data_IF_600114662179
#
_entry.id   IF_600114662179
#
_cell.length_a   1.000
_cell.length_b   1.000
_cell.length_c   1.000
_cell.angle_alpha   90.00
_cell.angle_beta   90.00
_cell.angle_gamma   90.00
#
_symmetry.space_group_name_H-M   'P 1'
#
loop_
_entity.id
_entity.type
_entity.pdbx_description
1 polymer ?
#
# COMPACT_ATOMS: atom_id res chain seq x y z
N UNK A 1 16.46 -8.91 -0.44
CA UNK A 1 17.02 -9.09 1.07
C UNK A 1 18.33 -9.91 1.14
N UNK A 2 19.09 -9.97 -0.03
CA UNK A 2 20.11 -11.21 -0.02
C UNK A 2 20.91 -11.72 1.19
N UNK A 3 21.80 -10.71 1.76
CA UNK A 3 22.37 -10.52 2.59
C UNK A 3 22.48 -11.18 4.00
N UNK A 4 21.02 -10.44 4.46
CA UNK A 4 20.42 -10.43 5.52
C UNK A 4 20.12 -12.19 5.83
N UNK A 5 19.64 -12.97 4.53
CA UNK A 5 19.15 -14.55 4.29
C UNK A 5 20.93 -15.25 4.80
N UNK A 6 21.82 -14.47 4.32
CA UNK A 6 23.24 -15.36 4.84
C UNK A 6 23.87 -15.13 5.82
N UNK A 7 22.97 -13.76 6.63
CA UNK A 7 23.69 -13.62 8.04
C UNK A 7 22.31 -14.78 8.85
N UNK A 8 21.99 -14.96 8.40
CA UNK A 8 20.65 -15.70 9.37
C UNK A 8 20.95 -17.40 9.01
N UNK A 9 21.30 -17.71 7.96
CA UNK A 9 21.81 -19.26 7.65
C UNK A 9 23.78 -19.45 8.23
N UNK A 10 24.43 -18.26 8.31
CA UNK A 10 26.00 -18.36 9.64
C UNK A 10 25.39 -18.67 11.01
N UNK A 11 24.75 -17.47 11.73
CA UNK A 11 24.13 -17.78 12.61
C UNK A 11 23.36 -18.64 13.40
N UNK A 12 22.60 -19.01 12.67
CA UNK A 12 22.66 -20.94 12.75
C UNK A 12 22.97 -21.74 12.69
N UNK A 13 24.11 -21.77 11.77
CA UNK A 13 25.61 -22.47 11.74
C UNK A 13 26.06 -22.60 12.73
N UNK A 14 26.30 -21.21 13.19
CA UNK A 14 27.83 -21.27 14.40
C UNK A 14 26.63 -21.70 16.01
N UNK A 15 25.15 -21.16 16.24
CA UNK A 15 24.39 -21.91 17.34
C UNK A 15 24.58 -23.64 16.88
N UNK A 16 24.67 -24.24 15.75
CA UNK A 16 24.50 -25.17 15.98
C UNK A 16 26.01 -26.07 16.02
N UNK A 17 26.89 -25.29 15.69
CA UNK A 17 28.52 -25.38 15.98
C UNK A 17 28.66 -25.15 17.28
N UNK A 18 27.78 -24.89 18.19
CA UNK A 18 28.48 -24.21 19.62
C UNK A 18 27.49 -25.35 20.70
N UNK A 19 26.63 -26.27 19.62
CA UNK A 19 25.71 -27.25 20.65
C UNK A 19 25.06 -26.84 21.02
N UNK A 20 23.97 -25.38 20.49
CA UNK A 20 22.85 -24.62 21.26
C UNK A 20 21.63 -25.56 20.53
N UNK A 21 20.73 -26.20 21.91
CA UNK A 21 19.46 -26.99 21.03
C UNK A 21 18.38 -25.82 21.76
N UNK A 22 17.51 -25.74 20.63
CA UNK A 22 16.27 -24.48 20.37
C UNK A 22 15.12 -25.36 21.46
N UNK A 23 14.87 -24.76 22.32
CA UNK A 23 13.13 -25.26 22.64
C UNK A 23 12.35 -25.08 21.63
N UNK A 24 11.76 -24.84 20.85
CA UNK A 24 11.17 -24.97 19.76
C UNK A 24 11.60 -24.97 18.15
N UNK A 25 10.93 -25.71 17.25
CA UNK A 25 11.16 -25.67 16.27
C UNK A 25 11.69 -24.49 14.72
N UNK A 26 12.76 -24.22 14.64
CA UNK A 26 13.54 -23.04 14.06
C UNK A 26 13.03 -23.31 12.76
N UNK A 27 12.32 -22.79 11.84
CA UNK A 27 12.41 -22.34 10.47
C UNK A 27 13.19 -21.49 9.86
N UNK A 28 13.86 -22.07 8.43
CA UNK A 28 14.26 -20.91 7.67
C UNK A 28 13.40 -21.25 6.47
N UNK A 29 12.60 -19.89 5.95
CA UNK A 29 11.79 -19.66 4.99
C UNK A 29 12.73 -18.43 3.58
N UNK A 30 12.52 -19.07 2.40
CA UNK A 30 13.30 -18.15 1.46
C UNK A 30 12.26 -18.31 0.67
N UNK A 31 11.66 -16.95 0.56
CA UNK A 31 10.31 -17.51 -0.31
C UNK A 31 10.48 -16.16 -1.85
N UNK A 32 9.92 -16.52 -2.84
CA UNK A 32 10.03 -15.56 -3.89
C UNK A 32 9.15 -14.26 -4.06
N UNK A 33 9.16 -13.33 -4.85
CA UNK A 33 8.35 -12.48 -5.11
C UNK A 33 7.88 -11.55 -4.38
N UNK A 34 8.44 -10.82 -3.40
CA UNK A 34 8.31 -10.13 -1.67
C UNK A 34 8.05 -8.83 -2.82
N UNK A 35 9.59 -8.76 -3.38
CA UNK A 35 9.26 -7.04 -4.56
C UNK A 35 8.44 -6.65 -5.04
N UNK A 36 7.35 -7.83 -5.73
CA UNK A 36 6.58 -7.53 -6.39
C UNK A 36 4.68 -7.66 -5.30
N UNK A 37 4.95 -8.23 -4.20
CA UNK A 37 3.69 -8.23 -3.43
C UNK A 37 3.79 -9.38 -2.65
N UNK A 38 4.65 -10.84 -3.16
CA UNK A 38 4.39 -12.28 -2.44
C UNK A 38 3.58 -12.97 -2.62
N UNK A 39 2.80 -12.57 -3.54
CA UNK A 39 1.23 -13.02 -3.60
C UNK A 39 1.47 -14.73 -4.27
N UNK A 40 2.72 -14.96 -5.21
CA UNK A 40 2.72 -16.31 -5.72
C UNK A 40 4.11 -16.68 -5.00
N UNK A 41 4.46 -15.91 -3.67
CA UNK A 41 5.37 -16.65 -2.96
C UNK A 41 4.61 -16.71 -1.34
N UNK A 42 4.67 -15.89 -0.46
CA UNK A 42 4.80 -15.84 1.08
C UNK A 42 3.40 -16.08 1.37
N UNK A 43 2.34 -15.28 0.36
CA UNK A 43 0.94 -15.86 0.49
C UNK A 43 0.83 -17.12 0.07
N UNK A 44 0.79 -17.63 -0.39
CA UNK A 44 0.96 -18.84 -1.36
C UNK A 44 0.98 -19.98 -0.09
N UNK A 45 2.23 -19.90 0.63
CA UNK A 45 3.08 -20.81 1.42
C UNK A 45 2.00 -20.36 2.70
N UNK A 46 1.76 -19.20 3.25
CA UNK A 46 0.78 -18.78 4.30
C UNK A 46 -0.39 -19.46 4.36
N UNK A 47 -1.08 -19.65 3.50
CA UNK A 47 -2.89 -20.78 2.98
C UNK A 47 -2.26 -21.88 2.70
N UNK A 48 -0.87 -22.46 2.84
CA UNK A 48 -0.22 -24.14 2.70
C UNK A 48 -0.91 -24.66 3.84
N UNK A 49 -0.79 -26.11 3.67
CA UNK A 49 -1.25 -27.08 4.88
C UNK A 49 0.60 -27.00 5.43
N UNK A 50 1.16 -27.41 4.75
CA UNK A 50 2.78 -26.88 5.54
C UNK A 50 2.80 -26.02 6.20
N UNK A 51 2.64 -24.84 5.81
CA UNK A 51 2.73 -23.54 7.00
C UNK A 51 1.78 -23.81 8.34
N UNK A 52 0.72 -24.24 8.06
CA UNK A 52 -0.09 -24.29 9.16
C UNK A 52 -0.05 -25.91 10.40
N UNK A 53 0.36 -26.36 9.63
CA UNK A 53 1.45 -27.79 9.81
C UNK A 53 2.99 -27.56 10.40
N UNK A 54 3.45 -26.08 10.34
CA UNK A 54 4.59 -25.87 10.91
C UNK A 54 4.56 -25.30 12.71
N UNK A 55 3.33 -25.01 12.88
CA UNK A 55 2.79 -24.42 13.99
C UNK A 55 3.79 -22.96 14.42
N UNK A 56 3.80 -22.14 14.24
CA UNK A 56 4.43 -20.96 14.15
C UNK A 56 3.52 -20.02 15.44
N UNK A 57 4.71 -19.38 16.12
CA UNK A 57 4.26 -18.94 17.13
C UNK A 57 4.83 -17.47 16.71
N UNK A 58 6.19 -17.56 16.33
CA UNK A 58 7.09 -16.06 15.79
C UNK A 58 7.69 -16.70 14.83
N UNK A 59 7.60 -14.79 13.93
CA UNK A 59 8.32 -14.92 12.59
C UNK A 59 9.62 -13.71 12.59
N UNK A 60 10.52 -13.45 12.39
CA UNK A 60 11.40 -12.89 11.85
C UNK A 60 11.37 -12.55 10.81
N UNK A 61 10.83 -11.57 10.34
CA UNK A 61 11.11 -10.74 9.09
C UNK A 61 12.70 -10.71 8.61
N UNK A 62 12.76 -10.05 7.29
CA UNK A 62 13.80 -9.68 6.72
C UNK A 62 14.32 -8.50 7.38
N UNK A 63 13.93 -7.49 8.02
CA UNK A 63 14.43 -6.47 8.85
C UNK A 63 15.58 -5.36 7.68
N UNK A 64 16.37 -4.62 8.49
CA UNK A 64 16.97 -4.07 7.84
C UNK A 64 18.65 -4.32 8.44
N UNK A 65 19.19 -4.24 7.54
CA UNK A 65 21.27 -4.44 8.13
C UNK A 65 21.30 -3.16 8.23
N UNK A 66 21.83 -3.17 9.67
CA UNK A 66 22.83 -1.80 10.59
C UNK A 66 24.10 -2.07 10.36
N UNK A 67 24.63 -0.36 10.31
CA UNK A 67 25.96 -0.31 9.98
C UNK A 67 26.92 -0.08 11.23
N UNK A 68 26.35 -0.40 12.37
CA UNK A 68 27.00 -0.63 14.07
C UNK A 68 25.92 -1.87 14.44
N UNK A 69 26.48 -1.72 15.29
CA UNK A 69 26.57 -3.28 16.16
C UNK A 69 25.21 -3.25 16.98
N UNK A 70 24.17 -2.17 17.27
CA UNK A 70 22.59 -2.15 17.27
C UNK A 70 21.88 -2.50 16.11
N UNK A 71 20.67 -3.45 16.36
CA UNK A 71 19.60 -3.94 15.47
C UNK A 71 18.97 -2.83 15.55
N UNK A 72 17.91 -2.64 14.59
CA UNK A 72 16.91 -1.91 14.44
C UNK A 72 15.67 -2.86 14.22
N UNK A 73 14.84 -3.21 14.97
CA UNK A 73 13.66 -3.42 15.58
C UNK A 73 12.02 -2.74 15.03
N UNK A 74 11.92 -3.49 14.36
CA UNK A 74 10.74 -3.11 13.76
C UNK A 74 9.88 -4.01 13.82
N UNK A 75 8.31 -3.78 14.54
CA UNK A 75 6.94 -4.88 14.88
C UNK A 75 5.80 -3.89 14.35
N UNK A 76 5.57 -3.96 12.99
CA UNK A 76 4.98 -3.14 11.89
C UNK A 76 5.42 -2.33 11.09
N UNK A 77 4.19 -2.39 10.03
CA UNK A 77 4.57 -2.47 8.69
C UNK A 77 2.96 -1.35 8.22
N UNK A 78 3.73 -0.09 7.09
CA UNK A 78 2.21 0.05 6.76
C UNK A 78 1.77 -0.88 5.06
N UNK A 79 0.78 -0.75 5.17
CA UNK A 79 -0.06 -1.33 4.19
C UNK A 79 0.27 -0.45 2.39
N UNK A 80 0.76 -1.29 1.86
CA UNK A 80 0.50 0.06 0.66
C UNK A 80 -0.69 -0.19 0.13
N UNK A 81 -1.18 0.44 -0.82
CA UNK A 81 -2.66 0.64 -1.34
C UNK A 81 -2.35 1.69 -2.60
N UNK A 82 -2.36 1.37 -3.72
CA UNK A 82 -2.78 1.61 -5.18
C UNK A 82 -3.57 2.01 -5.66
N UNK A 83 -4.28 3.26 -5.78
CA UNK A 83 -5.58 3.96 -5.70
C UNK A 83 -5.29 4.62 -6.88
N UNK A 84 -6.37 4.09 -8.29
CA UNK A 84 -6.86 5.24 -9.29
C UNK A 84 -8.34 5.48 -9.20
N UNK A 85 -8.28 6.85 -9.26
CA UNK A 85 -9.66 7.26 -9.51
C UNK A 85 -9.95 7.87 -10.79
N UNK A 86 -10.98 7.79 -11.24
CA UNK A 86 -11.12 8.19 -12.38
C UNK A 86 -12.82 9.16 -12.51
N UNK A 87 -12.81 10.16 -13.23
CA UNK A 87 -13.93 11.01 -13.95
C UNK A 87 -14.24 10.80 -15.02
N UNK A 88 -15.82 10.48 -15.42
CA UNK A 88 -16.20 10.00 -16.90
C UNK A 88 -17.39 10.80 -17.22
N UNK A 89 -17.13 11.51 -17.99
CA UNK A 89 -18.23 12.58 -18.45
C UNK A 89 -18.60 12.64 -20.18
N UNK A 90 -19.43 13.21 -20.61
CA UNK A 90 -19.95 13.61 -21.82
C UNK A 90 -18.41 14.67 -22.13
N UNK A 91 -18.01 14.53 -23.51
CA UNK A 91 -16.83 15.41 -24.00
C UNK A 91 -17.22 16.85 -24.38
N UNK A 92 -16.62 17.64 -24.41
CA UNK A 92 -17.55 19.22 -24.75
C UNK A 92 -16.41 19.88 -25.64
N UNK A 93 -17.24 20.95 -26.26
CA UNK A 93 -16.54 21.83 -27.24
C UNK A 93 -15.75 22.95 -26.28
N UNK A 94 -14.10 23.41 -26.07
CA UNK A 94 -13.36 24.17 -25.20
C UNK A 94 -14.12 25.75 -25.43
N UNK A 95 -14.93 26.26 -26.61
CA UNK A 95 -15.44 27.20 -26.19
C UNK A 95 -16.83 27.29 -25.34
N UNK A 96 -16.93 26.26 -25.42
CA UNK A 96 -18.50 26.29 -23.92
C UNK A 96 -18.15 25.37 -22.51
N UNK A 97 -18.65 26.69 -21.83
CA UNK A 97 -18.76 25.95 -20.33
C UNK A 97 -19.66 25.53 -20.05
N UNK A 98 -18.97 24.05 -19.71
CA UNK A 98 -19.79 23.26 -18.96
C UNK A 98 -19.76 22.62 -17.54
N UNK A 99 -20.80 22.76 -16.63
CA UNK A 99 -20.70 22.06 -15.33
C UNK A 99 -20.48 20.72 -15.10
N UNK A 100 -19.65 20.55 -14.41
CA UNK A 100 -19.23 18.90 -14.02
C UNK A 100 -18.78 18.09 -15.38
N UNK A 101 -17.61 19.06 -15.91
CA UNK A 101 -16.94 18.23 -16.49
C UNK A 101 -16.00 16.92 -16.20
N UNK A 102 -15.32 15.64 -16.47
CA UNK A 102 -14.49 14.90 -15.87
C UNK A 102 -13.61 15.49 -15.24
N UNK A 103 -12.69 16.63 -15.68
CA UNK A 103 -11.53 17.71 -15.04
C UNK A 103 -12.25 18.10 -13.48
N UNK A 104 -13.07 18.92 -13.83
CA UNK A 104 -14.14 19.37 -12.42
C UNK A 104 -13.72 18.65 -11.96
N UNK A 105 -14.76 17.49 -11.88
CA UNK A 105 -15.19 16.18 -10.71
C UNK A 105 -13.82 15.53 -10.77
N UNK A 106 -12.93 15.35 -10.91
CA UNK A 106 -11.53 14.94 -10.35
C UNK A 106 -11.04 15.80 -9.58
N UNK A 107 -10.94 17.41 -10.00
CA UNK A 107 -10.10 18.40 -9.34
C UNK A 107 -10.97 18.44 -7.73
N UNK A 108 -12.00 18.19 -7.49
CA UNK A 108 -13.10 18.36 -6.38
C UNK A 108 -12.84 17.25 -5.67
N UNK A 109 -11.93 16.00 -6.07
CA UNK A 109 -11.94 14.46 -5.17
C UNK A 109 -10.27 15.18 -5.04
N UNK A 110 -9.47 15.34 -5.71
CA UNK A 110 -8.30 15.48 -5.66
C UNK A 110 -7.95 16.63 -4.42
N UNK A 111 -8.55 17.55 -4.29
CA UNK A 111 -8.76 18.67 -2.99
C UNK A 111 -9.36 18.09 -1.75
N UNK A 112 -9.89 17.08 -2.16
CA UNK A 112 -10.47 16.26 -1.04
C UNK A 112 -9.37 15.59 -0.13
N UNK A 113 -8.26 14.72 -1.24
CA UNK A 113 -7.45 14.20 -0.78
C UNK A 113 -6.77 14.76 -0.46
N UNK A 114 -6.11 16.10 -0.75
CA UNK A 114 -5.19 17.02 -0.33
C UNK A 114 -5.19 17.61 1.26
N UNK A 115 -7.07 18.01 0.99
CA UNK A 115 -6.91 18.22 2.45
C UNK A 115 -6.79 17.40 3.61
N UNK A 116 -6.98 16.08 3.05
CA UNK A 116 -7.11 14.72 4.14
C UNK A 116 -5.36 14.88 4.12
N UNK A 117 -4.39 14.90 3.03
CA UNK A 117 -3.22 14.64 3.32
C UNK A 117 -2.31 15.40 3.84
N UNK A 118 -2.74 17.18 3.71
CA UNK A 118 -2.73 17.89 4.86
C UNK A 118 -2.65 17.68 6.10
N UNK A 119 -4.06 17.81 6.37
CA UNK A 119 -4.20 16.90 7.86
C UNK A 119 -3.10 15.84 8.65
N UNK A 120 -3.18 14.75 7.75
CA UNK A 120 -1.95 14.20 8.09
C UNK A 120 -0.74 14.01 8.61
N UNK A 121 -0.23 15.12 7.48
CA UNK A 121 1.44 15.85 7.83
C UNK A 121 1.36 16.98 8.33
N UNK A 122 0.68 18.03 8.87
CA UNK A 122 0.32 18.66 9.71
C UNK A 122 0.86 17.76 11.52
N UNK A 123 0.10 16.56 11.74
CA UNK A 123 0.03 16.14 13.07
C UNK A 123 1.91 15.75 12.85
N UNK A 124 2.49 15.19 11.82
CA UNK A 124 3.75 15.28 11.90
C UNK A 124 4.74 16.00 12.31
N UNK A 125 4.15 17.40 11.67
CA UNK A 125 5.25 18.62 11.59
C UNK A 125 4.83 18.96 12.84
N UNK A 126 4.05 18.92 13.55
CA UNK A 126 3.79 19.40 14.57
C UNK A 126 4.53 18.28 15.98
N UNK A 127 5.05 17.00 15.68
CA UNK A 127 5.74 16.36 16.42
C UNK A 127 4.86 15.77 17.16
N UNK A 128 3.35 15.63 16.66
CA UNK A 128 2.43 14.62 17.55
C UNK A 128 2.34 13.53 17.26
N UNK A 129 2.80 13.03 16.35
CA UNK A 129 3.04 11.61 15.29
C UNK A 129 4.45 11.63 14.94
N UNK A 130 4.96 10.56 14.65
CA UNK A 130 6.25 10.01 13.45
C UNK A 130 5.24 9.79 12.03
N UNK A 131 5.97 9.49 10.80
CA UNK A 131 6.11 9.20 10.15
C UNK A 131 4.97 8.02 9.19
N UNK A 132 5.79 6.84 9.96
CA UNK A 132 5.08 5.65 10.23
C UNK A 132 4.11 5.78 10.82
N UNK A 133 3.65 6.51 11.22
CA UNK A 133 1.78 6.64 12.19
C UNK A 133 0.91 7.37 11.80
N UNK A 134 1.09 7.96 10.93
CA UNK A 134 0.06 8.45 10.08
C UNK A 134 -0.43 8.10 8.62
N UNK A 135 -1.18 8.03 7.97
CA UNK A 135 -1.55 7.83 6.46
C UNK A 135 -1.07 8.89 5.42
N UNK A 136 -0.15 7.91 4.76
CA UNK A 136 0.54 8.65 3.74
C UNK A 136 -0.17 8.99 2.70
N UNK A 137 -0.62 9.97 1.65
CA UNK A 137 -1.65 10.12 0.15
C UNK A 137 -0.55 10.76 -0.44
N UNK A 138 0.13 9.92 -2.16
CA UNK A 138 0.57 10.37 -2.90
C UNK A 138 0.18 10.82 -3.64
N UNK A 139 -0.17 11.76 -4.70
CA UNK A 139 -0.69 12.01 -6.14
C UNK A 139 0.84 11.33 -6.89
N UNK A 140 0.37 10.08 -7.64
CA UNK A 140 1.33 9.50 -8.07
C UNK A 140 1.90 9.57 -9.76
N UNK A 141 0.09 9.89 -10.69
CA UNK A 141 0.18 10.24 -11.59
C UNK A 141 -1.92 11.09 -12.04
N UNK A 142 -1.11 12.13 -12.79
CA UNK A 142 -2.57 12.53 -13.33
C UNK A 142 -2.40 12.69 -14.58
N UNK A 143 -3.55 12.20 -15.26
CA UNK A 143 -4.16 12.19 -16.89
C UNK A 143 -5.22 12.31 -17.26
N UNK A 144 -5.29 13.41 -18.48
CA UNK A 144 -6.50 14.01 -19.02
C UNK A 144 -6.38 14.66 -20.03
N UNK A 145 -7.31 14.68 -21.00
CA UNK A 145 -7.39 15.34 -22.19
C UNK A 145 -7.52 14.20 -23.38
N UNK A 146 -7.42 14.77 -24.51
CA UNK A 146 -7.46 13.90 -26.23
C UNK A 146 -6.90 13.94 -26.53
N UNK A 147 -5.51 12.67 -26.84
CA UNK A 147 -4.16 12.69 -27.80
C UNK A 147 -4.49 13.03 -29.07
N UNK A 148 -3.90 13.92 -29.74
CA UNK A 148 -3.43 13.82 -31.49
C UNK A 148 -1.70 13.32 -31.19
N UNK A 149 -1.67 12.95 -32.65
CA UNK A 149 -0.36 12.87 -33.12
C UNK A 149 0.81 13.59 -32.72
N UNK A 150 0.52 14.83 -32.38
CA UNK A 150 1.38 16.15 -31.74
C UNK A 150 1.49 16.47 -30.64
N UNK A 151 0.28 15.89 -29.69
CA UNK A 151 0.04 16.20 -28.49
C UNK A 151 -1.60 16.25 -27.95
N UNK A 152 -2.23 17.31 -27.69
CA UNK A 152 -3.90 16.82 -27.22
C UNK A 152 -4.46 18.06 -28.39
N UNK A 153 -5.53 17.90 -28.46
CA UNK A 153 -6.94 18.07 -28.93
C UNK A 153 -7.17 19.25 -28.42
N UNK A 154 -6.67 20.47 -28.63
CA UNK A 154 -7.00 22.09 -27.60
C UNK A 154 -8.14 22.44 -27.63
N UNK A 155 -9.30 22.30 -28.49
CA UNK A 155 -10.42 22.57 -28.65
C UNK A 155 -11.63 21.74 -28.24
N UNK A 156 -11.20 20.82 -27.87
CA UNK A 156 -11.72 19.96 -26.60
C UNK A 156 -11.60 19.22 -25.31
N UNK A 157 -12.76 19.25 -24.38
CA UNK A 157 -13.25 18.96 -23.19
C UNK A 157 -13.23 17.49 -23.11
N UNK A 158 -12.24 17.10 -22.14
CA UNK A 158 -11.75 15.62 -22.21
C UNK A 158 -13.01 14.89 -21.65
N UNK A 159 -13.86 13.35 -22.34
CA UNK A 159 -14.78 12.79 -21.70
C UNK A 159 -14.70 11.87 -20.05
N UNK A 160 -13.08 11.89 -20.17
CA UNK A 160 -12.43 11.31 -18.96
C UNK A 160 -11.18 12.01 -18.36
N UNK A 161 -10.64 11.84 -16.81
CA UNK A 161 -9.92 12.26 -16.28
C UNK A 161 -9.40 11.21 -15.28
N UNK A 162 -8.39 10.67 -15.13
CA UNK A 162 -7.70 9.81 -14.24
C UNK A 162 -6.78 10.67 -13.11
N UNK A 163 -6.46 10.09 -11.73
CA UNK A 163 -5.64 10.57 -10.90
C UNK A 163 -4.92 9.40 -10.38
N UNK A 164 -3.65 9.13 -10.42
CA UNK A 164 -3.30 7.44 -9.45
C UNK A 164 -2.39 8.00 -8.11
N UNK A 165 -3.18 7.01 -6.83
CA UNK A 165 -2.53 7.50 -5.48
C UNK A 165 -1.48 6.31 -4.86
N UNK A 166 -0.33 6.47 -4.17
CA UNK A 166 0.01 5.84 -3.35
C UNK A 166 -0.05 6.19 -1.78
N UNK A 167 -0.50 5.43 -1.25
CA UNK A 167 -1.49 5.14 0.31
C UNK A 167 -1.03 4.10 0.95
N UNK A 168 0.11 4.82 1.93
CA UNK A 168 0.57 3.82 3.00
C UNK A 168 -0.23 4.33 4.50
N UNK A 169 -0.70 3.01 4.88
CA UNK A 169 -1.94 2.61 5.98
C UNK A 169 -1.29 2.16 6.80
N UNK A 170 -0.80 2.95 8.14
CA UNK A 170 -0.62 1.74 9.55
C UNK A 170 -1.43 1.16 9.92
N UNK A 171 -0.47 0.09 10.81
CA UNK A 171 -0.98 -1.12 11.04
C UNK A 171 -2.17 -0.53 12.41
N UNK A 172 -2.06 0.46 13.08
CA UNK A 172 -3.13 1.27 13.94
C UNK A 172 -4.15 1.80 13.10
N UNK A 173 -4.41 1.70 11.82
CA UNK A 173 -5.40 2.33 11.34
C UNK A 173 -6.65 1.46 10.81
N UNK A 174 -7.85 1.37 11.19
CA UNK A 174 -8.90 0.06 10.51
C UNK A 174 -8.68 0.83 9.15
N UNK A 175 -8.68 -0.16 7.87
CA UNK A 175 -8.92 0.15 6.69
C UNK A 175 -10.20 0.82 6.09
N UNK A 176 -11.24 -0.21 7.06
CA UNK A 176 -12.38 0.06 6.28
C UNK A 176 -12.83 2.06 6.04
N UNK A 177 -12.06 2.73 7.30
CA UNK A 177 -12.40 3.96 7.36
C UNK A 177 -12.03 4.49 6.08
N UNK A 178 -11.10 4.30 5.37
CA UNK A 178 -10.26 4.56 4.00
C UNK A 178 -11.18 4.33 3.24
N UNK A 179 -11.75 2.85 2.99
CA UNK A 179 -12.36 2.29 1.99
C UNK A 179 -14.01 3.40 2.25
N UNK A 180 -14.59 3.18 2.88
CA UNK A 180 -15.45 4.33 2.98
C UNK A 180 -15.34 5.99 2.44
N UNK A 181 -14.02 6.56 2.89
CA UNK A 181 -14.09 7.78 2.42
C UNK A 181 -13.60 7.78 0.80
N UNK A 182 -13.06 6.70 0.37
CA UNK A 182 -12.68 6.69 -1.09
C UNK A 182 -13.93 6.74 -1.77
N UNK A 183 -14.95 5.35 -1.49
CA UNK A 183 -16.33 5.70 -1.91
C UNK A 183 -17.22 6.78 -1.76
N UNK A 184 -17.23 7.25 -0.73
CA UNK A 184 -18.07 8.74 -0.51
C UNK A 184 -17.67 9.98 -0.70
N UNK A 185 -16.22 10.00 -0.53
CA UNK A 185 -15.75 11.28 -0.61
C UNK A 185 -15.24 11.48 -1.86
N UNK A 186 -14.29 10.59 -1.93
CA UNK A 186 -13.24 11.05 -2.99
C UNK A 186 -13.21 10.35 -4.12
N UNK A 187 -14.46 9.07 -4.38
CA UNK A 187 -14.11 8.84 -5.91
C UNK A 187 -16.29 8.59 -5.52
N UNK A 188 -16.76 9.63 -5.75
CA UNK A 188 -18.68 8.99 -5.37
C UNK A 188 -18.85 9.01 -6.22
N UNK A 189 -19.58 8.22 -6.52
CA UNK A 189 -20.64 7.55 -7.93
C UNK A 189 -21.83 8.84 -8.57
N UNK A 190 -22.00 9.74 -6.97
CA UNK A 190 -22.65 11.05 -7.24
C UNK A 190 -22.04 12.09 -8.60
N UNK A 191 -20.74 12.40 -8.79
CA UNK A 191 -19.60 12.60 -9.43
C UNK A 191 -19.45 12.21 -10.70
N UNK A 192 -19.99 10.96 -11.06
CA UNK A 192 -20.04 9.80 -12.29
C UNK A 192 -18.51 9.44 -12.29
N UNK A 193 -18.00 9.25 -10.96
CA UNK A 193 -16.22 9.21 -10.43
C UNK A 193 -16.28 7.56 -10.06
N UNK A 194 -15.34 6.72 -10.71
CA UNK A 194 -15.27 5.14 -10.75
C UNK A 194 -13.73 5.26 -9.52
N UNK A 195 -13.28 4.07 -8.79
CA UNK A 195 -11.86 3.69 -8.44
C UNK A 195 -11.48 2.51 -8.83
N UNK A 196 -10.34 2.03 -8.87
CA UNK A 196 -9.44 0.38 -9.00
C UNK A 196 -8.65 0.82 -8.51
N UNK A 197 -8.09 -0.29 -8.14
CA UNK A 197 -6.82 -0.63 -7.18
C UNK A 197 -6.72 -1.77 -6.35
N UNK A 198 -5.21 -2.20 -6.55
CA UNK A 198 -4.56 -2.93 -5.65
C UNK A 198 -4.54 -2.60 -4.15
N UNK A 199 -5.81 -2.63 -3.37
CA UNK A 199 -6.49 -2.55 -1.94
C UNK A 199 -6.69 -3.71 -1.40
N UNK A 200 -5.66 -4.28 -0.65
CA UNK A 200 -5.52 -5.29 0.16
C UNK A 200 -6.46 -5.12 1.21
N UNK A 201 -7.77 -5.67 0.85
CA UNK A 201 -8.84 -5.71 1.94
C UNK A 201 -8.60 -6.64 2.86
N UNK A 202 -8.77 -6.62 4.25
CA UNK A 202 -8.69 -7.47 5.31
C UNK A 202 -9.51 -7.99 5.23
N UNK A 203 -9.66 -9.32 5.23
CA UNK A 203 -10.78 -9.78 4.60
C UNK A 203 -11.12 -10.84 6.83
N UNK A 204 -12.39 -10.30 7.13
CA UNK A 204 -12.73 -10.40 8.35
C UNK A 204 -13.01 -12.46 8.36
N UNK A 205 -12.17 -12.61 8.92
CA UNK A 205 -12.27 -14.16 9.75
C UNK A 205 -11.14 -14.19 10.35
N UNK A 206 -11.35 -14.40 11.71
CA UNK A 206 -9.96 -14.59 12.99
C UNK A 206 -8.85 -15.23 13.21
N UNK A 207 -8.22 -15.35 11.26
CA UNK A 207 -6.85 -15.98 10.94
C UNK A 207 -6.26 -15.13 10.28
N UNK A 208 -7.04 -14.39 9.54
CA UNK A 208 -5.78 -13.45 8.10
C UNK A 208 -5.33 -12.26 8.97
N UNK A 209 -5.12 -11.92 10.39
CA UNK A 209 -4.59 -10.55 11.30
C UNK A 209 -2.93 -11.70 11.96
N UNK A 210 -3.00 -12.38 11.29
CA UNK A 210 -1.54 -13.38 11.70
C UNK A 210 -0.41 -13.44 10.65
N UNK A 211 -1.36 -13.72 8.84
CA UNK A 211 -0.27 -13.85 8.17
C UNK A 211 0.22 -12.76 7.24
N UNK A 212 -0.85 -11.60 6.84
CA UNK A 212 -0.69 -10.75 6.35
C UNK A 212 0.63 -9.39 6.28
N UNK A 213 0.45 -9.44 7.74
CA UNK A 213 1.58 -8.23 8.83
C UNK A 213 2.64 -9.22 8.86
N UNK A 214 3.12 -10.39 7.90
CA UNK A 214 4.29 -11.06 7.55
C UNK A 214 4.80 -10.63 6.53
N UNK A 215 3.72 -10.91 5.29
CA UNK A 215 4.27 -10.58 3.74
C UNK A 215 5.33 -8.93 3.77
N UNK A 216 5.02 -8.06 5.12
CA UNK A 216 6.17 -7.15 4.92
C UNK A 216 6.52 -6.72 5.98
N UNK A 217 7.46 -8.11 6.63
CA UNK A 217 7.88 -7.68 8.12
C UNK A 217 9.70 -7.71 8.50
#
# INVERSE_FOLDING_TARGET
MKCVGMQYMEAVRRLKASGFQPKRSLYLSFVPDEEIGGHDGLEKLAQSDVFKNMNVDIVLDEGLASPNENYRLFYGERMPWWLVIKATEAPGHGAKLYDNSAIENLFKSIESIRRFRASQFDLVKAGLKGEGEVISVNMAFLKAGTPSPTGFVMNLQPSEAEAGFDIRIPPTVNAEFLEKRIAEEWAPASRNMSFEGIMESVEKGEVTWRLLGLVLM
#
